data_IF_063768991885
#
_entry.id   IF_063768991885
#
_cell.length_a   1.000
_cell.length_b   1.000
_cell.length_c   1.000
_cell.angle_alpha   90.00
_cell.angle_beta   90.00
_cell.angle_gamma   90.00
#
_symmetry.space_group_name_H-M   'P 1'
#
loop_
_entity.id
_entity.type
_entity.pdbx_description
1 polymer ?
#
# COMPACT_ATOMS: atom_id res chain seq x y z
N UNK A 1 28.13 -31.63 -46.06
CA UNK A 1 28.95 -30.74 -45.97
C UNK A 1 27.84 -29.95 -45.10
N UNK A 2 27.41 -29.83 -43.65
CA UNK A 2 26.74 -29.16 -42.81
C UNK A 2 26.95 -28.05 -42.42
N UNK A 3 26.53 -26.61 -43.35
CA UNK A 3 27.03 -25.07 -42.76
C UNK A 3 25.89 -25.05 -41.28
N UNK A 4 26.10 -25.44 -39.73
CA UNK A 4 25.43 -24.61 -38.70
C UNK A 4 25.66 -23.22 -38.77
N UNK A 5 24.26 -22.52 -39.50
CA UNK A 5 23.93 -21.15 -39.18
C UNK A 5 24.17 -20.84 -37.61
N UNK A 6 25.31 -20.11 -37.06
CA UNK A 6 25.32 -19.40 -35.91
C UNK A 6 23.88 -18.60 -35.47
N UNK A 7 22.33 -19.30 -35.03
CA UNK A 7 22.19 -17.97 -34.91
C UNK A 7 22.93 -17.69 -33.44
N UNK A 8 22.93 -15.94 -33.67
CA UNK A 8 23.14 -14.87 -32.30
C UNK A 8 21.95 -14.50 -31.71
N UNK A 9 21.57 -15.07 -30.61
CA UNK A 9 20.81 -14.25 -29.97
C UNK A 9 21.72 -14.18 -28.36
N UNK A 10 21.87 -12.91 -28.21
CA UNK A 10 22.42 -12.42 -26.63
C UNK A 10 22.14 -11.11 -26.44
N UNK A 11 22.36 -10.05 -27.04
CA UNK A 11 22.28 -8.57 -27.04
C UNK A 11 21.00 -8.42 -26.79
N UNK A 12 20.00 -8.30 -27.73
CA UNK A 12 19.01 -7.74 -27.01
C UNK A 12 18.08 -7.83 -26.33
N UNK A 13 18.50 -9.45 -25.87
CA UNK A 13 17.69 -10.29 -25.10
C UNK A 13 18.01 -10.01 -23.44
N UNK A 14 19.15 -9.60 -23.79
CA UNK A 14 20.50 -9.24 -21.98
C UNK A 14 19.69 -8.20 -22.16
N UNK A 15 19.81 -6.52 -23.07
CA UNK A 15 19.42 -5.38 -23.06
C UNK A 15 18.26 -4.97 -22.55
N UNK A 16 16.93 -5.82 -23.02
CA UNK A 16 15.56 -5.82 -22.64
C UNK A 16 15.74 -6.45 -21.12
N UNK A 17 15.74 -7.60 -20.75
CA UNK A 17 15.83 -7.79 -19.34
C UNK A 17 16.94 -6.89 -18.23
N UNK A 18 17.77 -6.13 -18.77
CA UNK A 18 18.80 -5.21 -18.03
C UNK A 18 17.29 -4.15 -17.80
N UNK A 19 16.87 -3.53 -18.99
CA UNK A 19 15.77 -2.78 -18.71
C UNK A 19 14.72 -3.00 -18.02
N UNK A 20 13.88 -3.95 -18.40
CA UNK A 20 12.97 -4.13 -17.33
C UNK A 20 13.59 -4.41 -16.04
N UNK A 21 14.82 -5.03 -15.30
CA UNK A 21 15.43 -5.26 -13.72
C UNK A 21 15.31 -2.95 -13.70
N UNK A 22 15.85 -2.55 -14.36
CA UNK A 22 16.13 -1.02 -14.09
C UNK A 22 14.73 -0.31 -13.33
N UNK A 23 13.94 -0.66 -14.31
CA UNK A 23 12.61 -0.27 -14.55
C UNK A 23 11.72 -0.83 -13.14
N UNK A 24 11.98 -1.77 -12.77
CA UNK A 24 11.44 -2.60 -11.21
C UNK A 24 12.33 -2.16 -10.12
N UNK A 25 13.48 -2.01 -9.97
CA UNK A 25 14.25 -0.83 -9.31
C UNK A 25 13.69 0.07 -9.28
N UNK A 26 13.87 1.26 -10.13
CA UNK A 26 13.15 2.58 -9.83
C UNK A 26 11.78 2.49 -9.31
N UNK A 27 10.89 1.69 -9.65
CA UNK A 27 9.62 1.44 -9.12
C UNK A 27 9.41 1.54 -7.62
N UNK A 28 10.27 0.29 -7.50
CA UNK A 28 10.32 -0.51 -6.10
C UNK A 28 11.17 0.52 -5.29
N UNK A 29 12.06 1.94 -5.32
CA UNK A 29 12.14 2.72 -4.95
C UNK A 29 12.19 3.93 -4.82
N UNK A 30 10.70 3.97 -5.57
CA UNK A 30 9.76 4.55 -5.29
C UNK A 30 8.16 4.11 -4.29
N UNK A 31 8.35 3.06 -4.24
CA UNK A 31 7.01 2.16 -4.00
C UNK A 31 6.93 1.92 -2.02
N UNK A 32 8.51 1.79 -1.96
CA UNK A 32 8.98 1.16 -0.80
C UNK A 32 8.67 1.88 0.15
N UNK A 33 9.13 2.99 0.67
CA UNK A 33 8.83 4.06 1.30
C UNK A 33 7.54 4.78 1.21
N UNK A 34 6.36 4.87 0.49
CA UNK A 34 5.32 4.96 0.47
C UNK A 34 4.57 3.78 0.87
N UNK A 35 4.52 2.58 0.67
CA UNK A 35 3.83 1.40 1.66
C UNK A 35 4.42 1.17 3.06
N UNK A 36 6.00 1.57 3.38
CA UNK A 36 6.43 1.58 4.65
C UNK A 36 5.70 3.00 5.38
N UNK A 37 5.39 4.39 4.75
CA UNK A 37 4.70 5.65 5.69
C UNK A 37 3.23 4.78 5.74
N UNK A 38 2.73 4.28 4.84
CA UNK A 38 1.31 3.64 4.71
C UNK A 38 1.17 2.83 6.03
N UNK A 39 2.21 2.18 6.40
CA UNK A 39 1.98 0.85 7.72
C UNK A 39 2.05 1.37 8.68
N UNK A 40 3.25 2.72 8.54
CA UNK A 40 3.75 3.34 10.36
C UNK A 40 2.44 3.93 10.66
N UNK A 41 1.42 4.94 9.43
CA UNK A 41 -0.10 5.49 9.88
C UNK A 41 -1.02 4.80 10.63
N UNK A 42 -0.90 3.33 9.49
CA UNK A 42 -1.99 2.14 9.77
C UNK A 42 -2.16 2.03 11.29
N UNK A 43 -1.27 1.72 11.37
CA UNK A 43 -0.42 0.98 13.14
C UNK A 43 -0.73 1.51 13.91
N UNK A 44 -0.46 3.16 13.96
CA UNK A 44 -0.94 4.40 14.50
C UNK A 44 -2.48 4.73 14.42
N UNK A 45 -3.08 4.42 13.75
CA UNK A 45 -4.08 4.90 13.45
C UNK A 45 -5.05 3.73 13.95
N UNK A 46 -4.90 2.64 14.16
CA UNK A 46 -5.39 1.10 14.43
C UNK A 46 -5.35 1.45 16.06
N UNK A 47 -4.37 1.62 16.60
CA UNK A 47 -3.80 1.85 18.06
C UNK A 47 -4.70 2.90 18.56
N UNK A 48 -4.95 3.94 18.33
CA UNK A 48 -5.95 5.19 18.32
C UNK A 48 -7.26 4.62 18.31
N UNK A 49 -7.79 4.43 17.19
CA UNK A 49 -9.27 3.54 17.58
C UNK A 49 -9.50 2.54 18.56
N UNK A 50 -8.46 1.70 18.58
CA UNK A 50 -8.43 0.62 19.77
C UNK A 50 -8.47 1.39 21.55
N UNK A 51 -7.76 2.48 21.31
CA UNK A 51 -7.90 3.56 22.88
C UNK A 51 -9.18 4.26 22.95
N UNK A 52 -9.70 4.50 21.37
CA UNK A 52 -10.98 5.30 21.60
C UNK A 52 -12.34 4.29 22.00
N UNK A 53 -12.07 3.08 21.53
CA UNK A 53 -13.00 1.99 22.45
C UNK A 53 -12.99 1.44 23.61
N UNK A 54 -12.11 1.40 24.16
CA UNK A 54 -11.76 1.24 25.79
C UNK A 54 -12.54 2.77 26.51
N UNK A 55 -12.28 3.46 25.74
CA UNK A 55 -12.75 5.20 26.06
C UNK A 55 -12.89 6.46 25.28
N UNK A 56 -14.59 6.38 25.09
CA UNK A 56 -15.40 6.81 23.74
C UNK A 56 -14.64 8.52 23.80
N UNK A 57 -15.15 8.81 25.14
CA UNK A 57 -15.11 10.13 25.43
C UNK A 57 -13.51 10.91 24.96
N UNK A 58 -12.56 9.72 24.38
CA UNK A 58 -10.89 10.04 23.95
C UNK A 58 -11.65 10.91 22.62
N UNK A 59 -12.28 10.20 21.60
CA UNK A 59 -12.60 10.28 20.39
C UNK A 59 -13.08 12.01 20.34
N UNK A 60 -13.56 12.48 21.27
CA UNK A 60 -14.06 14.19 20.92
C UNK A 60 -13.31 14.99 21.64
N UNK A 61 -12.03 15.03 21.77
CA UNK A 61 -10.78 15.25 22.27
C UNK A 61 -10.01 16.14 21.31
N UNK A 62 -9.63 17.53 21.05
CA UNK A 62 -8.82 18.22 20.31
C UNK A 62 -7.24 16.81 20.31
N UNK A 63 -6.65 16.87 21.41
CA UNK A 63 -5.47 15.58 21.52
C UNK A 63 -5.75 13.86 20.96
N UNK A 64 -7.01 13.71 20.54
CA UNK A 64 -7.33 12.70 19.42
C UNK A 64 -7.50 13.35 18.21
N UNK A 65 -8.45 14.31 17.80
CA UNK A 65 -8.81 14.44 16.74
C UNK A 65 -8.02 15.20 15.79
N UNK A 66 -7.24 15.99 16.16
CA UNK A 66 -5.98 16.76 15.75
C UNK A 66 -4.79 15.19 14.76
N UNK A 67 -4.26 14.58 15.98
CA UNK A 67 -3.23 13.31 15.37
C UNK A 67 -3.92 12.66 14.30
N UNK A 68 -5.31 11.83 14.91
CA UNK A 68 -6.04 11.24 14.12
C UNK A 68 -6.39 11.94 12.81
N UNK A 69 -6.75 13.09 12.69
CA UNK A 69 -7.32 13.26 10.96
C UNK A 69 -5.93 13.71 10.35
N UNK A 70 -4.70 13.77 10.56
CA UNK A 70 -2.99 13.64 10.59
C UNK A 70 -2.95 12.37 9.99
N UNK A 71 -2.98 11.44 11.03
CA UNK A 71 -2.31 10.06 10.57
C UNK A 71 -3.57 9.46 9.14
N UNK A 72 -4.77 9.68 9.10
CA UNK A 72 -5.76 9.64 8.22
C UNK A 72 -5.22 10.38 6.79
N UNK A 73 -4.79 11.45 6.68
CA UNK A 73 -4.43 12.36 5.63
C UNK A 73 -3.22 11.36 5.33
N UNK A 74 -2.14 11.32 5.95
CA UNK A 74 -1.17 10.18 5.68
C UNK A 74 -1.47 8.81 4.86
N UNK A 75 -2.62 8.15 5.45
CA UNK A 75 -2.84 7.01 4.75
C UNK A 75 -2.69 7.62 3.67
N UNK A 76 -4.33 8.48 3.37
CA UNK A 76 -4.75 8.47 2.22
C UNK A 76 -3.32 9.21 1.31
N UNK A 77 -3.12 10.32 1.79
CA UNK A 77 -1.92 10.44 0.73
C UNK A 77 -0.96 9.49 0.31
N UNK A 78 -0.64 8.50 0.65
CA UNK A 78 0.14 7.41 0.14
C UNK A 78 -0.38 6.41 -0.16
N UNK A 79 -1.64 6.09 -0.31
CA UNK A 79 -2.34 5.15 -0.75
C UNK A 79 -2.29 5.55 -2.39
N UNK A 80 -3.17 7.26 -2.00
CA UNK A 80 -3.03 7.93 -3.70
C UNK A 80 -1.47 8.12 -4.03
N UNK A 81 -0.06 8.18 -3.68
CA UNK A 81 0.72 7.90 -4.66
C UNK A 81 1.23 6.64 -5.14
N UNK A 82 0.57 5.62 -3.87
CA UNK A 82 0.79 4.51 -4.50
C UNK A 82 0.14 3.96 -6.08
N UNK A 83 -1.19 4.50 -6.05
CA UNK A 83 -1.98 4.42 -7.10
C UNK A 83 -1.32 5.09 -7.94
N UNK A 84 -0.91 6.54 -8.16
CA UNK A 84 -0.29 7.19 -9.23
C UNK A 84 1.24 6.59 -9.94
N UNK A 85 1.46 5.72 -8.82
CA UNK A 85 3.06 5.22 -9.19
C UNK A 85 2.38 4.11 -10.73
N UNK A 86 2.38 4.72 -11.77
CA UNK A 86 2.42 4.36 -12.85
C UNK A 86 3.15 4.22 -13.77
N UNK A 87 3.29 3.52 -14.62
CA UNK A 87 3.60 1.67 -14.60
C UNK A 87 3.12 1.19 -13.68
N UNK A 88 3.16 -0.22 -12.94
CA UNK A 88 3.20 -1.13 -12.34
C UNK A 88 4.46 -2.58 -13.32
N UNK A 89 5.49 -2.24 -12.95
CA UNK A 89 6.27 -3.54 -13.78
C UNK A 89 4.73 -4.87 -13.70
N UNK A 90 5.57 -5.31 -14.80
CA UNK A 90 4.42 -6.81 -14.89
C UNK A 90 4.80 -8.01 -14.21
N UNK A 91 5.75 -7.66 -13.87
CA UNK A 91 6.05 -8.58 -12.32
C UNK A 91 5.94 -8.59 -11.42
N UNK A 92 5.40 -7.55 -10.80
CA UNK A 92 4.60 -7.16 -9.35
C UNK A 92 3.16 -7.66 -9.78
N UNK A 93 2.45 -8.31 -7.89
CA UNK A 93 1.25 -8.72 -7.99
C UNK A 93 0.19 -7.02 -8.33
N UNK A 94 -0.77 -7.39 -9.00
CA UNK A 94 -1.80 -6.97 -9.91
C UNK A 94 -1.84 -5.30 -9.95
N UNK A 95 -2.10 -4.37 -10.21
CA UNK A 95 -2.27 -3.19 -10.57
C UNK A 95 -3.69 -2.48 -9.24
N UNK A 96 -4.45 -3.47 -9.30
CA UNK A 96 -5.73 -3.50 -8.83
C UNK A 96 -5.83 -3.18 -7.06
N UNK A 97 -4.42 -3.69 -6.66
CA UNK A 97 -4.32 -3.46 -5.28
C UNK A 97 -4.67 -2.28 -4.53
N UNK A 98 -3.94 -1.40 -5.46
CA UNK A 98 -3.51 0.16 -5.12
C UNK A 98 -4.25 1.15 -5.34
N UNK A 99 -5.46 0.68 -6.50
CA UNK A 99 -6.64 1.26 -6.07
C UNK A 99 -8.16 0.76 -4.88
N UNK A 100 -7.69 -0.47 -5.00
CA UNK A 100 -8.52 -1.16 -3.67
C UNK A 100 -8.29 0.05 -2.24
N UNK A 101 -6.70 -0.43 -1.97
CA UNK A 101 -6.30 0.53 -1.00
C UNK A 101 -6.67 1.69 -1.16
N UNK A 102 -6.47 2.50 -2.18
CA UNK A 102 -6.66 4.37 -2.00
C UNK A 102 -8.34 4.42 -1.68
N UNK A 103 -9.27 3.24 -2.90
CA UNK A 103 -10.59 3.18 -2.25
C UNK A 103 -11.25 3.19 -0.76
N UNK A 104 -10.40 2.00 -0.55
CA UNK A 104 -10.97 1.94 1.25
C UNK A 104 -10.21 2.72 2.00
N UNK A 105 -9.14 3.59 1.67
CA UNK A 105 -8.44 4.50 2.65
C UNK A 105 -9.31 5.72 2.65
N UNK A 106 -9.88 5.88 1.48
CA UNK A 106 -10.91 7.30 1.41
C UNK A 106 -12.24 7.06 1.97
N UNK A 107 -12.78 5.15 1.78
CA UNK A 107 -13.96 5.92 2.61
C UNK A 107 -13.64 5.15 3.87
N UNK A 108 -12.51 5.01 4.54
CA UNK A 108 -12.34 5.09 6.15
C UNK A 108 -12.45 6.58 6.70
N UNK A 109 -11.80 7.47 5.63
CA UNK A 109 -12.06 8.47 6.39
C UNK A 109 -13.84 9.43 6.31
N UNK A 110 -14.21 9.19 5.74
CA UNK A 110 -15.81 9.14 5.77
C UNK A 110 -16.56 8.38 7.18
N UNK A 111 -16.29 6.96 7.08
CA UNK A 111 -16.33 6.85 8.36
C UNK A 111 -16.23 6.85 9.92
N UNK A 112 -14.91 7.47 9.38
CA UNK A 112 -14.42 8.25 10.93
C UNK A 112 -15.43 9.51 11.31
N UNK A 113 -15.54 10.13 10.53
CA UNK A 113 -15.91 11.53 10.32
C UNK A 113 -17.28 11.08 10.94
N UNK A 114 -18.16 9.83 10.33
CA UNK A 114 -19.47 10.02 10.93
C UNK A 114 -19.42 9.04 12.58
N UNK A 115 -18.31 8.49 12.81
CA UNK A 115 -18.24 8.18 13.98
C UNK A 115 -17.88 8.83 15.15
N UNK A 116 -16.77 10.08 14.36
CA UNK A 116 -16.95 11.68 16.14
C UNK A 116 -18.16 12.43 16.02
N UNK A 117 -19.39 12.29 15.30
CA UNK A 117 -20.72 12.75 15.64
C UNK A 117 -21.77 11.61 15.81
N UNK A 118 -21.16 11.02 16.82
CA UNK A 118 -21.70 9.87 17.36
C UNK A 118 -22.51 8.75 16.90
N UNK A 119 -22.24 8.35 15.52
CA UNK A 119 -22.90 6.92 15.28
C UNK A 119 -21.84 6.01 15.74
N UNK A 120 -21.81 5.53 16.70
CA UNK A 120 -21.35 4.33 17.04
C UNK A 120 -21.58 2.61 16.21
N UNK A 121 -22.58 2.87 15.06
CA UNK A 121 -22.81 2.06 14.04
C UNK A 121 -21.81 2.42 12.86
N UNK A 122 -21.30 3.56 13.21
CA UNK A 122 -19.82 4.11 12.20
C UNK A 122 -18.63 3.12 12.88
N UNK A 123 -18.49 3.15 14.08
CA UNK A 123 -17.23 2.55 14.47
C UNK A 123 -17.42 1.11 14.21
N UNK A 124 -18.18 0.20 13.99
CA UNK A 124 -18.28 -1.02 13.48
C UNK A 124 -17.16 -1.26 12.00
N UNK A 125 -18.03 -0.04 11.49
CA UNK A 125 -17.07 0.24 10.23
C UNK A 125 -16.44 0.80 10.01
N UNK A 126 -15.42 1.11 10.96
CA UNK A 126 -14.20 1.97 10.95
C UNK A 126 -13.70 0.59 11.05
N UNK A 127 -13.71 -0.35 11.98
CA UNK A 127 -13.31 -1.52 12.61
C UNK A 127 -12.97 -3.16 11.50
N UNK A 128 -14.11 -2.87 10.51
CA UNK A 128 -14.51 -3.66 9.78
C UNK A 128 -13.03 -3.28 8.65
N UNK A 129 -13.21 -1.70 8.24
CA UNK A 129 -12.59 -1.66 7.02
C UNK A 129 -11.03 -1.16 7.52
N UNK A 130 -10.46 -1.33 8.79
CA UNK A 130 -9.24 -1.21 9.02
C UNK A 130 -8.50 -2.83 8.93
N UNK A 131 -9.39 -3.72 9.02
CA UNK A 131 -9.12 -4.94 8.87
C UNK A 131 -8.86 -5.70 7.65
N UNK A 132 -10.02 -4.74 6.91
CA UNK A 132 -9.70 -5.08 5.79
C UNK A 132 -8.21 -4.85 4.88
N UNK A 133 -8.15 -3.49 5.23
CA UNK A 133 -6.68 -2.60 4.84
C UNK A 133 -5.93 -3.22 5.13
N UNK A 134 -5.45 -3.71 6.73
CA UNK A 134 -4.83 -4.55 7.60
C UNK A 134 -4.49 -5.82 6.32
N UNK A 135 -5.31 -6.67 5.73
CA UNK A 135 -5.38 -7.29 4.69
C UNK A 135 -4.35 -7.15 3.25
N UNK A 136 -4.96 -6.29 2.87
CA UNK A 136 -5.10 -5.58 1.81
C UNK A 136 -3.10 -5.57 1.70
N UNK A 137 -2.72 -4.66 2.84
CA UNK A 137 -2.02 -4.16 3.00
C UNK A 137 -0.51 -5.45 3.17
N UNK A 138 -1.25 -6.19 3.97
CA UNK A 138 -0.40 -7.58 3.99
C UNK A 138 0.04 -8.57 2.71
N UNK A 139 -0.84 -8.91 2.27
CA UNK A 139 -0.80 -9.21 0.93
C UNK A 139 0.00 -8.86 0.02
N UNK A 140 -0.63 -7.05 0.21
CA UNK A 140 0.78 -6.26 -0.85
C UNK A 140 2.12 -6.61 -0.15
N UNK A 141 2.40 -6.70 0.97
CA UNK A 141 3.72 -7.01 1.37
C UNK A 141 4.35 -7.92 1.28
N UNK A 142 3.46 -9.23 0.93
CA UNK A 142 4.08 -10.65 1.28
C UNK A 142 4.01 -10.93 -0.62
N UNK A 143 3.51 -10.23 -1.28
CA UNK A 143 3.86 -10.32 -2.77
C UNK A 143 4.99 -9.56 -3.13
N UNK A 144 5.52 -8.45 -2.51
CA UNK A 144 6.13 -7.82 -2.65
C UNK A 144 7.74 -8.16 -1.84
N UNK A 145 7.77 -9.07 -1.11
CA UNK A 145 8.46 -9.77 -0.30
C UNK A 145 9.06 -11.06 -1.12
N UNK A 146 8.65 -11.21 -2.08
CA UNK A 146 8.90 -12.19 -3.19
C UNK A 146 9.39 -11.83 -3.86
N UNK A 147 8.89 -10.69 -4.62
CA UNK A 147 9.71 -10.01 -5.87
C UNK A 147 10.85 -9.85 -5.53
N UNK A 148 10.82 -9.16 -4.39
CA UNK A 148 12.25 -8.83 -3.55
C UNK A 148 13.72 -10.18 -3.59
N UNK A 149 12.82 -11.25 -2.69
CA UNK A 149 13.75 -12.01 -3.04
C UNK A 149 13.92 -12.96 -4.67
N UNK A 150 13.29 -12.91 -5.19
CA UNK A 150 13.58 -13.08 -6.93
C UNK A 150 14.73 -12.74 -7.37
N UNK A 151 15.00 -11.07 -7.37
CA UNK A 151 15.23 -10.05 -7.56
C UNK A 151 17.12 -10.40 -6.93
N UNK A 152 17.51 -10.73 -5.68
CA UNK A 152 18.23 -11.60 -5.11
C UNK A 152 19.04 -12.25 -5.47
N UNK A 153 18.33 -13.47 -6.49
CA UNK A 153 18.51 -14.95 -6.87
C UNK A 153 18.91 -14.60 -8.05
N UNK A 154 18.44 -13.45 -9.00
CA UNK A 154 18.98 -13.67 -10.33
C UNK A 154 20.50 -13.20 -10.56
#
# INVERSE_FOLDING_TARGET
>A
MVRHGRASPPVAVLERASVAAAAVKCYLDQAVPLVQAYARAMAWFAAQVRAAASEPAVCHTAAWKGPTSAALRQLRDAANQLHRLQPVPTILPEMGMWEDLAEETAALAGDVARWIDDDWTAYRTVLRRLNCLHELQRTATSAWARVLAAEQRA
#
